data_IF_591608338288
#
_entry.id   IF_591608338288
#
_cell.length_a   1.000
_cell.length_b   1.000
_cell.length_c   1.000
_cell.angle_alpha   90.00
_cell.angle_beta   90.00
_cell.angle_gamma   90.00
#
_symmetry.space_group_name_H-M   'P 1'
#
loop_
_entity.id
_entity.type
_entity.pdbx_description
1 polymer ?
#
# COMPACT_ATOMS: atom_id res chain seq x y z
N UNK A 1 -46.82 -23.49 -32.39
CA UNK A 1 -45.67 -23.49 -31.10
C UNK A 1 -45.33 -22.38 -30.70
N UNK A 2 -46.62 -22.13 -29.37
CA UNK A 2 -46.05 -21.01 -29.09
C UNK A 2 -44.79 -21.24 -27.91
N UNK A 3 -43.79 -20.47 -28.10
CA UNK A 3 -42.76 -20.40 -26.78
C UNK A 3 -42.91 -19.99 -25.81
N UNK A 4 -42.80 -20.33 -24.43
CA UNK A 4 -42.76 -19.84 -23.20
C UNK A 4 -42.09 -18.22 -23.24
N UNK A 5 -42.93 -17.61 -22.32
CA UNK A 5 -41.71 -16.11 -22.36
C UNK A 5 -41.02 -16.30 -20.61
N UNK A 6 -39.68 -16.61 -21.14
CA UNK A 6 -38.76 -16.48 -19.91
C UNK A 6 -38.56 -15.23 -19.14
N UNK A 7 -39.26 -15.14 -17.92
CA UNK A 7 -39.62 -14.03 -17.19
C UNK A 7 -37.77 -14.52 -16.28
N UNK A 8 -37.37 -13.18 -16.66
CA UNK A 8 -35.87 -13.32 -15.99
C UNK A 8 -35.83 -12.56 -14.82
N UNK A 9 -35.72 -13.67 -13.42
CA UNK A 9 -36.27 -13.15 -12.44
C UNK A 9 -34.58 -12.30 -11.97
N UNK A 10 -34.82 -11.07 -11.56
CA UNK A 10 -33.71 -10.37 -11.21
C UNK A 10 -32.56 -11.21 -10.64
N UNK A 11 -31.38 -11.28 -11.43
CA UNK A 11 -30.22 -11.96 -10.64
C UNK A 11 -29.83 -10.30 -9.84
N UNK A 12 -29.55 -10.20 -8.68
CA UNK A 12 -28.80 -8.92 -7.73
C UNK A 12 -27.51 -8.92 -8.32
N UNK A 13 -27.51 -8.18 -9.56
CA UNK A 13 -26.10 -7.19 -10.15
C UNK A 13 -25.77 -6.52 -9.21
N UNK A 14 -25.49 -6.34 -8.04
CA UNK A 14 -24.98 -5.44 -7.27
C UNK A 14 -24.27 -5.95 -6.38
N UNK A 15 -23.07 -6.54 -6.39
CA UNK A 15 -21.70 -6.08 -5.91
C UNK A 15 -21.37 -5.54 -6.20
N UNK A 16 -22.16 -4.15 -6.10
CA UNK A 16 -21.38 -2.90 -5.95
C UNK A 16 -19.99 -2.47 -6.31
N UNK A 17 -19.84 -1.84 -7.12
CA UNK A 17 -18.52 -0.96 -6.96
C UNK A 17 -17.60 -0.38 -5.60
N UNK A 18 -17.00 -0.33 -5.13
CA UNK A 18 -16.56 0.46 -4.19
C UNK A 18 -16.79 1.65 -4.01
N UNK A 19 -17.54 2.03 -3.06
CA UNK A 19 -18.02 3.46 -2.96
C UNK A 19 -17.21 4.38 -2.94
N UNK A 20 -17.29 5.81 -2.73
CA UNK A 20 -15.98 6.65 -2.63
C UNK A 20 -15.21 6.38 -1.48
N UNK A 21 -16.22 6.04 -0.58
CA UNK A 21 -15.48 6.43 0.79
C UNK A 21 -14.82 5.07 0.71
N UNK A 22 -15.13 4.10 0.31
CA UNK A 22 -14.16 2.63 0.11
C UNK A 22 -12.63 2.84 -0.01
N UNK A 23 -12.79 3.76 -1.77
CA UNK A 23 -12.10 3.98 -2.20
C UNK A 23 -10.96 4.93 -1.68
N UNK A 24 -11.69 5.69 -0.87
CA UNK A 24 -10.25 6.58 -0.47
C UNK A 24 -9.97 6.36 0.60
N UNK A 25 -10.18 4.80 1.27
CA UNK A 25 -9.51 4.20 2.62
C UNK A 25 -8.75 3.33 2.33
N UNK A 26 -8.80 2.64 0.69
CA UNK A 26 -7.65 1.72 -0.04
C UNK A 26 -6.67 2.70 -0.58
N UNK A 27 -7.07 3.97 -0.77
CA UNK A 27 -6.05 4.42 -1.61
C UNK A 27 -5.04 5.45 -0.53
N UNK A 28 -5.49 5.43 0.64
CA UNK A 28 -4.80 6.21 1.97
C UNK A 28 -3.79 4.32 2.51
N UNK A 29 -4.35 3.48 2.83
CA UNK A 29 -3.81 2.37 3.17
C UNK A 29 -2.95 2.33 2.04
N UNK A 30 -2.95 1.77 0.81
CA UNK A 30 -1.69 2.04 -0.47
C UNK A 30 -0.78 3.14 -0.37
N UNK A 31 -0.77 3.99 -0.20
CA UNK A 31 -0.32 5.16 0.19
C UNK A 31 0.63 5.07 1.20
N UNK A 32 0.11 4.32 2.41
CA UNK A 32 1.09 4.40 3.23
C UNK A 32 1.93 3.53 3.12
N UNK A 33 1.13 1.88 2.25
CA UNK A 33 2.40 0.85 2.56
C UNK A 33 3.00 1.40 1.44
N UNK A 34 3.16 1.62 0.06
CA UNK A 34 4.02 2.56 -0.80
C UNK A 34 5.15 2.99 0.35
N UNK A 35 5.27 4.06 1.00
CA UNK A 35 5.98 4.97 2.21
C UNK A 35 6.95 3.68 2.53
N UNK A 36 6.44 2.80 3.47
CA UNK A 36 6.39 1.65 4.41
C UNK A 36 7.82 1.21 3.44
N UNK A 37 7.43 0.36 2.21
CA UNK A 37 8.17 -0.38 1.28
C UNK A 37 9.30 0.58 0.43
N UNK A 38 9.05 2.04 0.03
CA UNK A 38 10.11 2.78 -0.72
C UNK A 38 11.00 3.20 0.59
N UNK A 39 11.14 3.34 2.08
CA UNK A 39 11.64 3.82 3.01
C UNK A 39 12.59 2.02 3.58
N UNK A 40 11.82 1.05 3.31
CA UNK A 40 13.15 -0.42 3.28
C UNK A 40 13.88 -0.60 2.11
N UNK A 41 13.30 -0.02 0.85
CA UNK A 41 14.44 0.07 -0.08
C UNK A 41 15.35 1.15 -0.06
N UNK A 42 15.35 2.27 0.65
CA UNK A 42 16.37 3.86 1.24
C UNK A 42 16.75 3.11 1.51
N UNK A 43 16.92 2.41 2.57
CA UNK A 43 17.18 1.73 3.83
C UNK A 43 18.56 0.86 3.10
N UNK A 44 17.68 0.17 2.27
CA UNK A 44 18.34 -1.42 1.93
C UNK A 44 19.64 -0.31 0.87
N UNK A 45 19.29 0.35 0.16
CA UNK A 45 20.70 1.24 -0.80
C UNK A 45 21.66 1.76 -0.24
N UNK A 46 21.04 2.53 1.05
CA UNK A 46 21.64 3.12 2.42
C UNK A 46 23.14 2.31 2.56
N UNK A 47 22.52 0.47 3.03
CA UNK A 47 23.35 -0.17 3.81
C UNK A 47 24.33 -0.82 2.24
N UNK A 48 24.00 -1.00 1.79
CA UNK A 48 24.52 -1.20 0.33
C UNK A 48 25.50 -0.69 0.16
N UNK A 49 25.34 0.65 0.38
CA UNK A 49 26.72 1.69 0.07
C UNK A 49 28.22 1.99 0.76
N UNK A 50 28.20 1.19 1.82
CA UNK A 50 29.24 1.44 2.86
C UNK A 50 29.69 -0.41 3.48
N UNK A 51 30.19 -1.25 3.57
CA UNK A 51 31.57 -0.90 3.52
C UNK A 51 32.48 -2.60 3.83
N UNK A 52 33.06 -3.58 2.34
CA UNK A 52 33.76 -4.62 2.34
C UNK A 52 32.66 -5.59 2.56
N UNK A 53 33.04 -6.49 1.67
CA UNK A 53 32.59 -8.10 2.03
C UNK A 53 32.82 -9.04 2.67
N UNK A 54 33.94 -8.28 3.99
CA UNK A 54 35.09 -9.20 4.54
C UNK A 54 34.77 -9.06 6.19
N UNK A 55 33.71 -8.02 6.69
CA UNK A 55 33.55 -7.94 7.87
C UNK A 55 32.23 -8.19 8.44
N UNK A 56 31.43 -8.60 8.51
CA UNK A 56 30.34 -9.41 8.99
C UNK A 56 29.26 -10.53 8.63
N UNK A 57 30.52 -11.42 7.76
CA UNK A 57 29.55 -12.71 7.11
C UNK A 57 29.52 -13.72 8.56
N UNK A 58 28.76 -13.16 9.57
CA UNK A 58 27.70 -14.26 10.13
C UNK A 58 27.07 -14.27 10.07
N UNK A 59 26.14 -15.43 10.87
CA UNK A 59 24.52 -15.65 11.64
C UNK A 59 24.24 -14.48 12.18
N UNK A 60 24.56 -14.33 13.32
CA UNK A 60 24.26 -13.28 14.19
C UNK A 60 23.94 -11.66 13.33
N UNK A 61 24.45 -11.83 12.80
CA UNK A 61 24.21 -10.10 11.64
C UNK A 61 23.07 -10.59 10.77
N UNK A 62 22.73 -11.80 10.52
CA UNK A 62 21.11 -11.31 10.00
C UNK A 62 20.06 -11.98 10.76
N UNK A 63 20.56 -12.13 12.02
CA UNK A 63 19.73 -12.29 12.78
C UNK A 63 19.04 -10.81 13.20
N UNK A 64 20.20 -10.30 13.49
CA UNK A 64 19.78 -9.13 14.05
C UNK A 64 19.44 -7.95 12.85
N UNK A 65 19.49 -8.35 11.31
CA UNK A 65 18.69 -7.18 10.60
C UNK A 65 17.51 -7.85 10.47
N UNK A 66 17.07 -9.39 10.79
CA UNK A 66 15.24 -9.21 10.61
C UNK A 66 14.52 -8.55 11.40
N UNK A 67 15.79 -8.71 13.10
CA UNK A 67 15.13 -7.91 14.31
C UNK A 67 14.64 -6.59 13.78
N UNK A 68 16.10 -5.94 13.21
CA UNK A 68 15.76 -4.41 12.32
C UNK A 68 15.04 -3.98 11.66
N UNK A 69 14.86 -4.74 10.49
CA UNK A 69 13.59 -4.92 10.21
C UNK A 69 12.32 -4.89 10.53
N UNK A 70 11.74 -5.81 11.13
CA UNK A 70 10.89 -5.94 11.81
C UNK A 70 10.45 -4.54 12.92
N UNK A 71 11.29 -4.19 13.59
CA UNK A 71 11.53 -2.88 13.96
C UNK A 71 10.85 -1.50 13.15
N UNK A 72 11.51 -1.62 12.04
CA UNK A 72 11.52 -0.67 11.07
C UNK A 72 9.97 -0.46 11.05
N UNK A 73 10.00 -1.93 10.24
CA UNK A 73 8.42 -1.79 10.04
C UNK A 73 7.39 -1.56 11.23
N UNK A 74 7.59 -1.73 12.16
CA UNK A 74 6.34 -1.66 13.35
C UNK A 74 6.91 -0.18 14.02
N UNK A 75 7.75 0.62 13.39
CA UNK A 75 7.99 2.33 13.63
C UNK A 75 7.33 3.27 12.37
N UNK A 76 7.25 2.46 11.40
CA UNK A 76 7.49 2.89 10.31
C UNK A 76 5.39 3.01 10.39
N UNK A 77 4.36 2.22 10.68
CA UNK A 77 3.26 2.57 11.02
C UNK A 77 3.03 3.49 12.17
N UNK A 78 4.13 3.93 13.22
CA UNK A 78 3.47 4.56 14.25
C UNK A 78 3.96 5.90 14.63
N UNK A 79 4.79 6.45 13.37
CA UNK A 79 5.47 7.73 13.73
C UNK A 79 5.17 8.33 12.51
N UNK A 80 5.68 10.32 12.27
CA UNK A 80 5.33 10.78 11.36
C UNK A 80 6.13 10.47 10.50
N UNK A 81 5.39 10.05 9.16
CA UNK A 81 6.29 9.23 7.82
C UNK A 81 6.50 10.70 7.41
N UNK A 82 7.87 10.24 6.42
CA UNK A 82 8.06 11.31 5.23
C UNK A 82 7.19 12.15 4.63
N UNK A 83 5.92 11.61 4.36
CA UNK A 83 4.87 12.99 3.59
C UNK A 83 4.78 12.43 2.67
N UNK A 84 5.58 10.99 1.87
CA UNK A 84 5.70 10.37 0.63
C UNK A 84 4.03 9.66 0.80
N UNK A 85 3.30 9.02 1.33
CA UNK A 85 2.09 8.37 1.57
C UNK A 85 0.63 9.64 1.33
N UNK A 86 0.91 11.21 2.22
CA UNK A 86 0.09 11.79 1.52
C UNK A 86 0.55 12.59 0.04
N UNK A 87 1.99 12.62 -0.10
CA UNK A 87 1.80 13.12 -1.97
C UNK A 87 1.33 11.97 -2.53
N UNK A 88 1.20 10.64 -2.55
CA UNK A 88 0.79 9.76 -3.31
C UNK A 88 -0.58 9.94 -3.13
N UNK A 89 -1.12 10.00 -1.84
CA UNK A 89 -2.56 10.18 -2.02
C UNK A 89 -3.27 11.34 -2.83
N UNK A 90 -2.40 12.75 -2.55
CA UNK A 90 -3.02 14.09 -3.25
C UNK A 90 -2.48 13.51 -4.67
N UNK A 91 -1.85 13.30 -5.38
CA UNK A 91 -1.81 12.78 -6.64
C UNK A 91 -2.76 11.77 -7.62
N UNK A 92 -2.93 10.80 -6.51
CA UNK A 92 -4.12 9.98 -7.16
C UNK A 92 -5.72 10.01 -6.55
N UNK A 93 -5.94 10.97 -5.16
CA UNK A 93 -7.06 11.11 -5.06
C UNK A 93 -8.08 11.26 -6.51
N UNK A 94 -7.21 12.34 -6.80
CA UNK A 94 -8.56 13.15 -7.80
C UNK A 94 -9.19 11.91 -8.90
N UNK A 95 -8.11 11.14 -9.10
CA UNK A 95 -8.13 10.15 -10.12
C UNK A 95 -8.56 8.38 -9.54
N UNK A 96 -8.98 8.42 -8.57
CA UNK A 96 -9.57 7.13 -7.78
C UNK A 96 -11.15 7.74 -7.13
N UNK A 97 -10.82 8.79 -7.10
CA UNK A 97 -12.39 8.98 -6.45
C UNK A 97 -13.25 10.19 -7.02
N UNK A 98 -12.80 10.22 -8.48
CA UNK A 98 -13.34 11.28 -9.29
C UNK A 98 -13.14 12.60 -8.87
N UNK A 99 -13.50 13.53 -10.28
CA UNK A 99 -13.47 14.90 -9.89
C UNK A 99 -14.40 15.84 -9.57
N UNK A 100 -14.39 15.37 -8.00
CA UNK A 100 -15.55 15.52 -7.42
C UNK A 100 -15.28 15.85 -6.09
N UNK A 101 -14.12 15.42 -5.46
CA UNK A 101 -14.17 15.49 -4.16
C UNK A 101 -13.75 16.09 -3.06
N UNK A 102 -13.36 17.20 -3.81
CA UNK A 102 -12.97 18.31 -2.76
C UNK A 102 -14.13 20.23 -3.33
N UNK A 103 -15.61 19.38 -3.01
CA UNK A 103 -16.22 21.22 -3.07
C UNK A 103 -16.86 21.10 -1.80
#
# INVERSE_FOLDING_TARGET
MDLPSISRSGLPLNAGAPDATQREQQLQEAARAFESIFLQQMMKAGRNTELGDDLFGSSAVDTTRDLLDEAVTNSATNGPGLGIAEAVYDQFAPHVLGRGYKR
#
